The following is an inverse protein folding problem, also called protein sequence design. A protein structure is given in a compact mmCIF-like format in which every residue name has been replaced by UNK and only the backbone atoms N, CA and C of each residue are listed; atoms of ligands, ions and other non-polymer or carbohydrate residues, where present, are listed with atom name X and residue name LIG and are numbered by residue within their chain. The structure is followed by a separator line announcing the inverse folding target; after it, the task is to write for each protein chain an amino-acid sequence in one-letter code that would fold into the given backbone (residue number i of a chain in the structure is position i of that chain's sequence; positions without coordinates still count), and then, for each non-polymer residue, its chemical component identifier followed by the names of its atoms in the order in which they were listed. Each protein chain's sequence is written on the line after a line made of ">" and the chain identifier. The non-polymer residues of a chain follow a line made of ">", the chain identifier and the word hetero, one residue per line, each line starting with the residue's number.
data_IF_087928620027
#
_entry.id   IF_087928620027
#
_cell.length_a   1.000
_cell.length_b   1.000
_cell.length_c   1.000
_cell.angle_alpha   90.00
_cell.angle_beta   90.00
_cell.angle_gamma   90.00
#
_symmetry.space_group_name_H-M   'P 1'
#
loop_
_entity.id
_entity.type
_entity.pdbx_description
1 polymer ?
#
# COMPACT_ATOMS: atom_id res chain seq x y z
N UNK A 1 22.95 -0.63 9.12
CA UNK A 1 22.67 -0.24 7.84
C UNK A 1 21.16 -0.64 8.21
N UNK A 2 19.78 0.66 8.13
CA UNK A 2 19.09 0.24 8.22
C UNK A 2 18.20 1.62 7.84
N UNK A 3 18.49 1.95 6.45
CA UNK A 3 17.20 2.36 6.09
C UNK A 3 17.22 1.80 3.78
N UNK A 4 16.11 2.02 3.34
CA UNK A 4 16.10 1.18 2.36
C UNK A 4 15.67 -0.11 2.28
N UNK A 5 14.61 -0.66 3.29
CA UNK A 5 13.95 -1.96 3.15
C UNK A 5 13.02 -2.29 3.13
N UNK A 6 11.57 -1.68 2.33
CA UNK A 6 10.52 -1.54 1.81
C UNK A 6 10.70 -2.77 1.25
N UNK A 7 11.69 -3.31 0.69
CA UNK A 7 11.67 -4.66 -0.25
C UNK A 7 11.52 -5.85 0.48
N UNK A 8 11.86 -6.13 1.77
CA UNK A 8 12.18 -6.79 3.07
C UNK A 8 10.56 -6.37 3.43
N UNK A 9 10.11 -5.59 3.93
CA UNK A 9 8.42 -5.86 4.55
C UNK A 9 7.59 -6.28 3.08
N UNK A 10 8.08 -6.23 1.96
CA UNK A 10 6.91 -6.71 1.25
C UNK A 10 7.37 -7.96 0.97
N UNK A 11 8.37 -8.29 1.50
CA UNK A 11 8.63 -10.40 1.26
C UNK A 11 8.08 -10.53 2.83
N UNK A 12 7.63 -10.31 3.97
CA UNK A 12 7.28 -10.27 5.28
C UNK A 12 5.91 -10.04 4.95
N UNK A 13 4.98 -9.53 4.28
CA UNK A 13 4.02 -9.74 3.52
C UNK A 13 3.55 -10.08 3.30
N UNK A 14 4.00 -10.96 1.87
CA UNK A 14 3.43 -11.83 1.20
C UNK A 14 4.17 -13.20 2.12
N UNK A 15 5.22 -13.15 2.88
CA UNK A 15 5.63 -14.68 3.25
C UNK A 15 4.75 -14.84 4.51
N UNK A 16 3.54 -14.10 5.05
CA UNK A 16 2.69 -13.82 5.90
C UNK A 16 2.73 -13.86 7.20
N UNK A 17 4.63 -13.03 7.12
CA UNK A 17 5.13 -12.66 8.48
C UNK A 17 4.67 -11.37 9.16
N UNK A 18 3.27 -10.93 9.38
CA UNK A 18 2.76 -9.71 9.54
C UNK A 18 2.78 -8.95 10.08
N UNK A 19 2.95 -9.73 11.63
CA UNK A 19 3.46 -8.72 12.73
C UNK A 19 4.29 -8.32 12.36
N UNK A 20 5.66 -9.02 11.96
CA UNK A 20 6.99 -8.82 11.73
C UNK A 20 7.38 -7.39 10.83
N UNK A 21 6.45 -7.40 9.34
CA UNK A 21 6.29 -6.78 8.64
C UNK A 21 5.78 -5.37 9.16
N UNK A 22 4.47 -5.48 9.79
CA UNK A 22 4.11 -4.12 10.66
C UNK A 22 4.65 -3.42 11.70
N UNK A 23 5.59 -4.33 12.10
CA UNK A 23 6.54 -3.68 13.39
C UNK A 23 7.91 -2.85 12.46
N UNK A 24 8.34 -3.64 10.95
CA UNK A 24 9.70 -3.03 10.48
C UNK A 24 8.77 -1.88 9.60
N UNK A 25 7.56 -1.57 9.25
CA UNK A 25 7.39 -0.50 8.63
C UNK A 25 6.85 0.74 9.38
N UNK A 26 6.20 0.16 10.71
CA UNK A 26 6.74 1.19 11.63
C UNK A 26 7.36 2.04 12.06
N UNK A 27 8.48 0.87 11.94
CA UNK A 27 9.92 1.67 12.89
C UNK A 27 10.99 2.48 11.98
N UNK A 28 10.10 2.13 10.44
CA UNK A 28 11.53 3.35 9.03
C UNK A 28 9.64 4.20 8.94
N UNK A 29 8.87 4.67 9.71
CA UNK A 29 8.21 5.58 9.42
C UNK A 29 8.24 6.47 11.00
N UNK A 30 8.89 5.85 12.10
CA UNK A 30 9.13 6.36 13.19
C UNK A 30 11.05 6.95 13.02
N UNK A 31 11.31 6.92 11.90
CA UNK A 31 12.86 7.54 11.42
C UNK A 31 12.43 8.64 10.58
N UNK A 32 11.56 8.25 9.51
CA UNK A 32 10.63 9.10 8.49
C UNK A 32 9.30 9.59 8.34
N UNK A 33 8.69 10.74 9.31
CA UNK A 33 7.60 10.88 9.81
C UNK A 33 6.62 11.16 8.08
N UNK A 34 7.12 11.07 7.18
CA UNK A 34 6.58 11.92 5.79
C UNK A 34 6.44 10.45 4.74
N UNK A 35 6.81 9.39 5.21
CA UNK A 35 6.74 8.05 4.70
C UNK A 35 5.61 7.41 4.44
N UNK A 36 4.76 7.84 3.48
CA UNK A 36 3.18 7.28 3.26
C UNK A 36 3.19 6.00 2.44
N UNK A 37 3.91 5.60 2.10
CA UNK A 37 4.33 3.99 1.88
C UNK A 37 4.30 3.51 2.97
N UNK A 38 5.43 3.36 3.96
CA UNK A 38 5.69 2.92 4.72
C UNK A 38 4.23 2.38 5.88
N UNK A 39 3.80 4.04 5.81
CA UNK A 39 2.27 3.86 6.73
C UNK A 39 1.21 2.82 5.90
N UNK A 40 1.04 3.21 4.86
CA UNK A 40 0.21 2.08 3.86
C UNK A 40 0.56 0.56 4.40
N UNK A 41 1.52 0.07 3.98
CA UNK A 41 2.14 -1.01 4.19
C UNK A 41 2.04 -1.65 5.99
N UNK A 42 1.95 -0.36 6.42
CA UNK A 42 1.74 -1.32 8.07
C UNK A 42 0.50 -1.65 7.96
N UNK A 43 -0.76 -0.72 7.90
CA UNK A 43 -1.84 -0.92 7.51
C UNK A 43 -2.30 -2.09 7.28
N UNK A 44 -1.76 -2.59 5.82
CA UNK A 44 -1.96 -4.03 5.07
C UNK A 44 -1.73 -5.29 5.93
N UNK A 45 -0.27 -4.85 6.59
CA UNK A 45 0.28 -6.17 7.50
C UNK A 45 -0.86 -6.21 8.24
N UNK A 46 -1.18 -5.39 9.23
CA UNK A 46 -2.71 -5.47 10.46
C UNK A 46 -3.65 -5.69 9.73
N UNK A 47 -4.19 -4.96 8.23
CA UNK A 47 -5.11 -5.40 8.22
C UNK A 47 -5.59 -7.23 7.59
N UNK A 48 -4.36 -7.66 7.30
CA UNK A 48 -4.41 -9.11 6.85
C UNK A 48 -4.30 -10.25 8.26
N UNK A 49 -3.93 -9.16 9.41
CA UNK A 49 -3.36 -9.88 10.45
C UNK A 49 -4.48 -10.50 11.24
N UNK A 50 -5.13 -11.66 11.20
CA UNK A 50 -6.66 -12.36 11.57
C UNK A 50 -6.75 -11.84 13.39
N UNK A 51 -5.78 -11.07 13.98
CA UNK A 51 -5.56 -11.12 14.99
C UNK A 51 -5.89 -9.18 15.41
N UNK A 52 -5.67 -8.80 14.38
CA UNK A 52 -6.03 -7.20 14.37
C UNK A 52 -7.38 -6.63 13.52
N UNK A 53 -7.34 -7.44 11.89
CA UNK A 53 -7.86 -7.12 10.83
C UNK A 53 -8.43 -5.98 10.58
N UNK A 54 -9.43 -5.59 9.32
CA UNK A 54 -8.91 -4.61 8.67
C UNK A 54 -9.56 -3.11 9.31
N UNK A 55 -10.67 -3.26 10.21
CA UNK A 55 -11.26 -2.38 11.02
C UNK A 55 -10.43 -1.35 12.29
N UNK A 56 -9.58 -2.37 12.63
CA UNK A 56 -8.54 -2.40 13.83
C UNK A 56 -7.21 -1.31 13.14
N UNK A 57 -6.80 -2.19 12.07
CA UNK A 57 -5.79 -1.69 10.77
C UNK A 57 -5.49 -0.04 10.89
N UNK A 58 -7.53 0.39 10.58
CA UNK A 58 -7.28 1.48 10.33
C UNK A 58 -7.71 2.57 11.32
N UNK A 59 -8.02 2.36 12.40
CA UNK A 59 -7.74 3.18 13.55
C UNK A 59 -6.48 3.01 13.95
N UNK A 60 -5.55 1.97 13.97
CA UNK A 60 -4.12 2.24 13.98
C UNK A 60 -2.79 2.57 13.12
N UNK A 61 -3.69 3.52 11.56
CA UNK A 61 -3.00 3.62 10.80
C UNK A 61 -1.93 4.68 11.36
N UNK A 62 -0.51 4.92 10.88
CA UNK A 62 0.25 5.79 11.04
C UNK A 62 0.18 7.40 10.54
N UNK A 63 -0.28 8.42 11.38
CA UNK A 63 -0.21 9.80 11.05
C UNK A 63 1.01 10.45 10.29
N UNK A 64 1.28 10.34 9.15
CA UNK A 64 2.30 10.80 8.23
C UNK A 64 1.41 12.08 7.79
N UNK A 65 2.86 12.97 7.53
CA UNK A 65 2.76 14.39 6.83
C UNK A 65 2.43 14.42 5.02
N UNK A 66 2.24 15.48 4.81
CA UNK A 66 0.56 15.48 3.16
C UNK A 66 1.96 14.87 2.18
N UNK A 67 1.93 14.20 1.64
CA UNK A 67 2.28 13.71 0.37
C UNK A 67 2.00 14.63 -0.93
N UNK A 68 3.08 15.00 -1.61
CA UNK A 68 3.27 15.60 -2.63
C UNK A 68 2.45 15.00 -3.68
N UNK A 69 2.79 13.60 -3.73
CA UNK A 69 1.77 12.86 -4.84
C UNK A 69 0.84 12.71 -5.06
N UNK A 70 -0.26 13.51 -5.76
CA UNK A 70 -1.40 12.99 -5.68
C UNK A 70 -2.24 11.75 -5.22
N UNK A 71 -1.33 10.86 -6.20
CA UNK A 71 -2.12 9.30 -6.04
C UNK A 71 -1.71 8.64 -4.42
N UNK A 72 0.13 8.93 -4.34
CA UNK A 72 -0.58 8.58 -2.75
C UNK A 72 -0.87 9.40 -1.86
N UNK A 73 -0.94 10.57 -1.98
CA UNK A 73 -2.66 11.48 -0.87
C UNK A 73 -3.91 10.63 -1.10
N UNK A 74 -4.35 10.05 -2.25
CA UNK A 74 -5.18 9.51 -2.64
C UNK A 74 -5.41 8.42 -2.09
N UNK A 75 -4.71 7.07 -2.21
CA UNK A 75 -4.39 6.15 -1.70
C UNK A 75 -4.60 5.89 0.04
N UNK A 76 -3.45 7.39 0.62
CA UNK A 76 -3.28 7.10 2.19
C UNK A 76 -4.83 7.77 2.75
N UNK A 77 -5.29 8.54 2.27
CA UNK A 77 -6.95 9.33 2.36
C UNK A 77 -8.42 7.86 2.64
N UNK A 78 -7.70 7.58 1.25
CA UNK A 78 -8.90 5.79 1.11
C UNK A 78 -8.52 4.89 2.57
N UNK A 79 -7.02 4.43 2.60
CA UNK A 79 -6.89 4.13 3.67
C UNK A 79 -7.40 3.89 5.09
N UNK A 80 -7.11 5.69 5.49
CA UNK A 80 -7.49 6.16 6.48
C UNK A 80 -8.67 6.12 6.41
N UNK A 81 -9.53 5.78 5.43
CA UNK A 81 -10.94 6.28 5.79
C UNK A 81 -11.76 7.49 5.32
N UNK A 82 -10.96 8.52 4.67
CA UNK A 82 -11.09 9.54 4.59
C UNK A 82 -11.41 9.90 3.01
N UNK A 83 -11.12 9.00 2.28
CA UNK A 83 -11.32 9.00 0.56
C UNK A 83 -12.02 8.12 -0.01
N UNK A 84 -12.16 7.77 -0.98
CA UNK A 84 -12.99 6.92 -2.34
C UNK A 84 -12.29 6.08 -3.00
N UNK A 85 -12.73 4.82 -3.41
CA UNK A 85 -11.79 4.42 -4.29
C UNK A 85 -11.77 4.97 -5.85
N UNK A 86 -12.77 5.62 -6.06
CA UNK A 86 -12.94 6.53 -7.28
C UNK A 86 -11.89 7.26 -7.37
N UNK A 87 -11.72 8.43 -5.80
CA UNK A 87 -10.68 9.21 -6.01
C UNK A 87 -9.37 9.16 -6.43
N UNK A 88 -9.06 7.68 -5.76
CA UNK A 88 -7.50 7.26 -6.13
C UNK A 88 -7.45 6.82 -7.66
N UNK A 89 -8.99 6.01 -8.21
CA UNK A 89 -8.88 5.49 -9.80
C UNK A 89 -8.43 7.17 -10.39
N UNK A 90 -9.41 8.01 -10.16
CA UNK A 90 -8.76 9.25 -10.52
C UNK A 90 -7.98 10.14 -10.78
N UNK A 91 -6.81 9.79 -9.63
CA UNK A 91 -5.76 10.16 -9.41
C UNK A 91 -4.43 9.96 -10.60
N UNK A 92 -4.86 8.40 -10.42
CA UNK A 92 -4.02 8.06 -12.24
C UNK A 92 -4.17 8.55 -13.20
N UNK A 93 -3.22 9.69 -13.20
CA UNK A 93 -3.10 10.29 -14.30
C UNK A 93 -2.44 10.21 -15.69
N UNK A 94 -1.35 9.75 -15.23
CA UNK A 94 0.64 8.89 -16.08
C UNK A 94 0.21 8.09 -15.57
N UNK A 95 0.84 7.08 -16.55
CA UNK A 95 1.44 5.82 -16.60
C UNK A 95 2.10 5.33 -15.67
N UNK A 96 3.13 6.41 -14.44
CA UNK A 96 3.29 5.76 -13.13
C UNK A 96 1.82 6.14 -12.65
N UNK A 97 1.32 6.96 -12.32
CA UNK A 97 0.60 7.20 -11.23
C UNK A 97 -0.59 6.52 -11.46
N UNK A 98 -1.10 5.85 -12.95
CA UNK A 98 -1.96 4.85 -12.92
C UNK A 98 -1.28 3.31 -12.35
N UNK A 99 -0.26 3.07 -12.42
CA UNK A 99 0.18 2.06 -12.03
C UNK A 99 0.01 1.72 -10.83
N UNK A 100 0.31 2.57 -9.76
CA UNK A 100 0.14 2.96 -8.56
C UNK A 100 -1.18 3.12 -7.55
N UNK A 101 -2.29 4.07 -8.79
CA UNK A 101 -3.46 4.01 -8.30
C UNK A 101 -4.33 1.83 -8.44
N UNK A 102 -3.52 1.53 -9.32
CA UNK A 102 -4.23 0.25 -9.80
C UNK A 102 -3.50 -0.39 -8.59
N UNK A 103 -2.40 -0.64 -8.48
CA UNK A 103 -1.46 -1.41 -7.21
C UNK A 103 -2.67 -0.95 -5.79
N UNK A 104 -2.61 0.04 -5.47
CA UNK A 104 -3.44 0.40 -3.72
C UNK A 104 -4.66 0.09 -3.68
N UNK A 105 -5.36 -0.32 -4.87
CA UNK A 105 -7.10 -0.47 -5.01
C UNK A 105 -7.06 -1.75 -4.89
N UNK A 106 -6.02 -2.54 -5.66
CA UNK A 106 -5.53 -4.18 -5.89
C UNK A 106 -5.51 -3.95 -3.82
N UNK A 107 -4.57 -3.95 -3.29
CA UNK A 107 -4.34 -4.18 -2.12
C UNK A 107 -5.25 -3.83 -1.09
N UNK A 108 -6.04 -2.84 -1.47
CA UNK A 108 -7.01 -2.55 -0.34
C UNK A 108 -8.58 -3.44 -0.36
N UNK A 109 -8.43 -3.96 -2.10
CA UNK A 109 -9.48 -4.96 -1.60
C UNK A 109 -8.87 -6.44 -1.13
N UNK A 110 -7.81 -7.05 -1.84
CA UNK A 110 -7.14 -7.93 -0.88
C UNK A 110 -7.24 -7.70 0.91
N UNK A 111 -7.23 -6.89 1.13
CA UNK A 111 -7.18 -6.61 2.53
C UNK A 111 -8.76 -6.75 3.73
N UNK A 112 -9.66 -6.42 2.17
CA UNK A 112 -10.84 -6.60 2.74
C UNK A 112 -11.68 -7.73 2.57
N UNK A 113 -10.88 -8.68 1.99
CA UNK A 113 -11.32 -9.92 1.37
C UNK A 113 -11.68 -10.17 0.15
N UNK A 114 -11.42 -8.67 -0.80
CA UNK A 114 -12.85 -9.15 -2.12
C UNK A 114 -11.32 -9.27 -3.23
N UNK A 115 -11.19 -10.53 -3.24
CA UNK A 115 -10.32 -11.46 -3.95
C UNK A 115 -10.59 -11.15 -5.85
N UNK A 116 -11.70 -10.72 -6.03
CA UNK A 116 -12.19 -10.43 -7.46
C UNK A 116 -11.81 -9.07 -7.62
N UNK A 117 -12.10 -7.81 -7.14
CA UNK A 117 -11.50 -6.93 -7.22
C UNK A 117 -10.03 -6.91 -6.99
N UNK A 118 -9.48 -7.47 -6.42
CA UNK A 118 -7.95 -7.56 -5.99
C UNK A 118 -7.22 -8.07 -7.38
N UNK A 119 -7.63 -9.25 -8.03
CA UNK A 119 -7.33 -9.60 -8.92
C UNK A 119 -7.49 -8.87 -10.15
N UNK A 120 -8.26 -8.25 -10.43
CA UNK A 120 -8.52 -7.32 -11.57
C UNK A 120 -7.69 -5.86 -11.24
N UNK A 121 -7.62 -5.39 -10.51
CA UNK A 121 -6.81 -4.24 -10.02
C UNK A 121 -4.96 -4.57 -10.20
N UNK A 122 -4.67 -5.63 -9.52
CA UNK A 122 -3.60 -6.17 -9.34
C UNK A 122 -2.63 -6.68 -10.93
N UNK A 123 -3.51 -7.04 -11.58
CA UNK A 123 -3.59 -7.39 -13.03
C UNK A 123 -3.30 -6.53 -14.11
N UNK A 124 -4.08 -5.66 -13.34
CA UNK A 124 -4.22 -3.61 -14.50
C UNK A 124 -3.00 -3.50 -14.47
N UNK A 125 -2.51 -3.53 -13.12
CA UNK A 125 -0.90 -2.96 -11.95
C UNK A 125 -0.39 -3.46 -13.30
N UNK A 126 0.09 -5.14 -13.11
CA UNK A 126 1.28 -5.77 -13.47
C UNK A 126 0.82 -5.82 -15.22
N UNK A 127 0.31 -5.05 -16.02
CA UNK A 127 -0.24 -5.55 -17.25
C UNK A 127 0.68 -3.74 -17.83
N UNK A 128 0.66 -3.20 -16.70
CA UNK A 128 0.58 -1.56 -17.48
C UNK A 128 1.79 -1.23 -18.12
N UNK A 129 2.04 -0.35 -19.20
CA UNK A 129 3.51 0.10 -19.79
C UNK A 129 4.77 0.42 -18.59
N UNK A 130 4.05 0.79 -17.19
CA UNK A 130 4.71 0.91 -16.44
C UNK A 130 6.11 -0.29 -16.16
N UNK A 131 5.07 -1.29 -16.27
CA UNK A 131 5.70 -2.45 -15.81
C UNK A 131 6.68 -2.99 -16.84
N UNK A 132 6.67 -2.31 -17.78
CA UNK A 132 7.95 -2.92 -18.68
C UNK A 132 9.14 -1.95 -18.25
N UNK A 133 9.76 -0.64 -17.42
CA UNK A 133 10.33 -0.36 -17.05
C UNK A 133 11.44 -0.70 -16.38
N UNK A 134 11.44 -2.08 -15.98
CA UNK A 134 12.35 -2.83 -14.75
C UNK A 134 12.42 -2.38 -13.29
N UNK A 135 11.25 -1.49 -13.00
CA UNK A 135 11.12 -1.23 -11.52
C UNK A 135 10.71 -2.47 -10.19
N UNK A 136 11.47 -2.09 -9.16
CA UNK A 136 11.19 -3.60 -8.36
C UNK A 136 9.21 -3.97 -8.24
N UNK A 137 8.62 -2.94 -8.02
CA UNK A 137 7.08 -3.08 -7.87
C UNK A 137 6.65 -4.32 -8.84
N UNK A 138 7.24 -4.25 -10.05
CA UNK A 138 6.79 -5.14 -10.99
C UNK A 138 6.76 -6.79 -10.93
N UNK A 139 7.96 -7.01 -9.72
CA UNK A 139 8.13 -8.81 -9.83
C UNK A 139 7.38 -9.37 -8.23
N UNK A 140 6.44 -8.58 -7.91
CA UNK A 140 5.78 -8.81 -6.58
C UNK A 140 4.41 -9.39 -7.16
#
# INVERSE_FOLDING_TARGET
>A
MAPYMWQRGLSLYYAEALEEGSAQFRGDVAVNPNDTEEAIWAFLCEARDPSIGFAAARQNILRVGRDSRPYMRAAYNLFQGTGTEADLEAAGRDVASRFYSDLYLGLYAEARGDAATAQRYISAAANSPYAISGDYMHSL
#
